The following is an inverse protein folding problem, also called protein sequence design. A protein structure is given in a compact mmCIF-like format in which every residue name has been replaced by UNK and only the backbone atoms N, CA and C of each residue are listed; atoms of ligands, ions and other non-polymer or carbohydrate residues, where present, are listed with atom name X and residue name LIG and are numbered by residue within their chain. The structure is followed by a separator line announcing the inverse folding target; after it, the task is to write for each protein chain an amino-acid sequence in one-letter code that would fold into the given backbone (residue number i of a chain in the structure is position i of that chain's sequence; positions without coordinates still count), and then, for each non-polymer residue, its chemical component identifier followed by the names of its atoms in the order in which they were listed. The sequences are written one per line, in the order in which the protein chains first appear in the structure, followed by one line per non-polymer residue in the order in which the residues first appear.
data_IF_856033717236
#
_entry.id   IF_856033717236
#
_cell.length_a   1.000
_cell.length_b   1.000
_cell.length_c   1.000
_cell.angle_alpha   90.00
_cell.angle_beta   90.00
_cell.angle_gamma   90.00
#
_symmetry.space_group_name_H-M   'P 1'
#
loop_
_entity.id
_entity.type
_entity.pdbx_description
1 polymer ?
#
# COMPACT_ATOMS: atom_id res chain seq x y z
N UNK A 1 25.71 6.75 -17.66
CA UNK A 1 25.02 7.91 -18.26
C UNK A 1 23.69 7.69 -17.33
N UNK A 2 23.78 8.56 -16.21
CA UNK A 2 22.50 8.11 -15.11
C UNK A 2 21.35 9.37 -16.37
N UNK A 3 19.98 8.43 -16.95
CA UNK A 3 19.12 9.18 -17.65
C UNK A 3 18.54 9.65 -16.44
N UNK A 4 18.71 11.20 -16.43
CA UNK A 4 17.94 11.96 -15.30
C UNK A 4 16.41 12.15 -15.79
N UNK A 5 15.67 11.20 -15.84
CA UNK A 5 14.16 11.23 -15.99
C UNK A 5 13.48 12.13 -15.87
N UNK A 6 12.87 13.13 -16.82
CA UNK A 6 12.31 14.72 -16.13
C UNK A 6 11.14 14.60 -14.95
N UNK A 7 11.02 14.88 -14.44
CA UNK A 7 10.53 14.51 -12.69
C UNK A 7 9.31 14.69 -13.40
N UNK A 8 8.33 15.52 -13.89
CA UNK A 8 7.03 15.51 -14.61
C UNK A 8 7.00 14.31 -15.07
N UNK A 9 7.26 13.81 -16.01
CA UNK A 9 7.35 12.45 -16.61
C UNK A 9 7.08 11.30 -15.92
N UNK A 10 8.45 11.26 -14.63
CA UNK A 10 8.33 10.24 -13.73
C UNK A 10 6.66 10.16 -12.92
N UNK A 11 6.54 11.04 -12.20
CA UNK A 11 5.33 11.60 -11.50
C UNK A 11 4.00 11.35 -12.59
N UNK A 12 3.96 11.51 -13.78
CA UNK A 12 2.92 11.22 -14.81
C UNK A 12 2.56 9.70 -14.93
N UNK A 13 3.92 9.22 -15.07
CA UNK A 13 4.08 7.77 -15.30
C UNK A 13 3.60 7.04 -13.80
N UNK A 14 3.44 7.55 -12.67
CA UNK A 14 3.23 6.96 -11.45
C UNK A 14 1.40 7.29 -11.45
N UNK A 15 1.40 8.36 -11.55
CA UNK A 15 -0.38 8.50 -11.63
C UNK A 15 -0.84 7.54 -12.59
N UNK A 16 -0.17 7.55 -13.69
CA UNK A 16 -1.13 6.39 -15.26
C UNK A 16 -1.30 5.05 -14.31
N UNK A 17 0.05 4.81 -14.30
CA UNK A 17 0.28 2.99 -13.41
C UNK A 17 -0.95 3.39 -12.14
N UNK A 18 -0.68 4.02 -11.21
CA UNK A 18 -2.18 3.58 -10.52
C UNK A 18 -2.97 3.56 -10.20
N UNK A 19 -3.46 4.60 -11.30
CA UNK A 19 -4.55 5.10 -12.07
C UNK A 19 -5.05 3.64 -12.79
N UNK A 20 -4.85 2.49 -14.01
CA UNK A 20 -4.77 1.62 -14.45
C UNK A 20 -4.77 0.63 -13.46
N UNK A 21 -4.33 0.54 -12.28
CA UNK A 21 -4.39 -0.75 -11.41
C UNK A 21 -5.69 -0.77 -11.27
N UNK A 22 -6.51 0.59 -10.65
CA UNK A 22 -7.92 0.73 -10.47
C UNK A 22 -9.13 0.45 -11.44
N UNK A 23 -8.33 0.94 -12.54
CA UNK A 23 -9.29 1.12 -14.39
C UNK A 23 -9.15 0.07 -14.97
N UNK A 24 -8.52 -0.77 -15.07
CA UNK A 24 -8.32 -1.58 -15.91
C UNK A 24 -9.40 -2.62 -16.30
N UNK A 25 -9.90 -3.63 -17.59
CA UNK A 25 -10.71 -3.96 -17.30
C UNK A 25 -10.75 -5.35 -16.35
N UNK A 26 -11.74 -5.40 -15.37
CA UNK A 26 -11.65 -6.99 -14.46
C UNK A 26 -10.92 -6.58 -13.17
N UNK A 27 -10.22 -4.90 -13.20
CA UNK A 27 -9.47 -4.59 -12.27
C UNK A 27 -10.69 -4.71 -10.61
N UNK A 28 -10.31 -5.23 -9.65
CA UNK A 28 -11.27 -5.22 -8.36
C UNK A 28 -10.70 -4.37 -7.66
N UNK A 29 -9.73 -3.08 -7.77
CA UNK A 29 -8.98 -2.46 -6.93
C UNK A 29 -9.68 -1.12 -6.68
N UNK A 30 -10.32 -0.99 -5.77
CA UNK A 30 -10.28 0.46 -5.07
C UNK A 30 -9.94 1.68 -5.53
N UNK A 31 -8.85 1.38 -4.31
CA UNK A 31 -6.90 2.28 -4.77
C UNK A 31 -6.03 1.88 -5.15
N UNK A 32 -5.33 2.41 -5.21
CA UNK A 32 -3.89 1.96 -5.17
C UNK A 32 -2.77 3.59 -4.57
N UNK A 33 -1.70 3.05 -3.71
CA UNK A 33 -1.25 4.07 -3.02
C UNK A 33 0.22 3.90 -3.90
N UNK A 34 1.02 4.86 -3.41
CA UNK A 34 3.03 4.19 -3.58
C UNK A 34 3.32 5.18 -2.26
N UNK A 35 3.86 4.35 -1.60
CA UNK A 35 4.70 4.72 -0.68
C UNK A 35 6.28 4.32 -1.38
N UNK A 36 6.98 5.55 -1.31
CA UNK A 36 8.24 5.75 -1.38
C UNK A 36 9.36 5.56 -0.32
N UNK A 37 10.46 4.96 -0.36
CA UNK A 37 11.53 4.55 0.80
C UNK A 37 12.43 6.01 0.15
N UNK A 38 12.51 6.86 1.16
CA UNK A 38 13.11 7.41 1.33
C UNK A 38 14.04 7.92 2.92
N UNK A 39 14.92 8.54 3.06
CA UNK A 39 15.79 8.56 3.79
C UNK A 39 15.43 9.78 5.29
N UNK A 40 15.36 8.90 6.26
CA UNK A 40 14.54 9.93 7.41
C UNK A 40 15.48 11.43 7.12
N UNK A 41 16.40 11.38 7.20
CA UNK A 41 16.85 12.74 7.56
C UNK A 41 17.23 13.81 6.53
N UNK A 42 16.50 14.71 6.48
CA UNK A 42 16.54 15.60 4.98
C UNK A 42 17.14 16.75 5.40
N UNK A 43 18.34 17.25 5.00
CA UNK A 43 18.60 16.77 3.57
C UNK A 43 19.99 15.27 3.83
N UNK A 44 19.59 14.36 3.03
CA UNK A 44 20.61 12.83 3.54
C UNK A 44 22.23 13.54 3.86
N UNK A 45 22.19 12.91 5.01
CA UNK A 45 24.08 13.19 5.19
C UNK A 45 24.70 12.61 3.99
N UNK A 46 25.76 13.52 3.80
CA UNK A 46 26.67 12.94 2.38
C UNK A 46 27.47 12.01 2.54
N UNK A 47 26.10 10.36 2.15
CA UNK A 47 26.32 9.22 2.21
C UNK A 47 26.80 8.32 0.99
N UNK A 48 27.43 9.88 0.05
CA UNK A 48 28.29 9.56 -1.30
C UNK A 48 29.74 9.45 -1.36
N UNK A 49 30.40 9.30 -0.26
CA UNK A 49 31.52 8.89 -0.27
C UNK A 49 31.81 7.54 -0.18
N UNK A 50 31.61 6.87 -1.57
CA UNK A 50 31.98 5.60 -1.86
C UNK A 50 30.98 4.54 -2.47
N UNK A 51 30.18 5.12 -2.97
CA UNK A 51 29.43 3.92 -3.99
C UNK A 51 27.83 4.38 -4.02
N UNK A 52 27.78 4.62 -5.51
CA UNK A 52 26.76 4.85 -6.24
C UNK A 52 25.60 5.19 -5.23
N UNK A 53 24.81 6.42 -6.65
CA UNK A 53 23.17 6.40 -6.15
C UNK A 53 22.35 5.58 -5.08
N UNK A 54 22.52 5.51 -4.11
CA UNK A 54 20.97 4.90 -2.72
C UNK A 54 21.15 3.04 -3.08
N UNK A 55 22.86 2.71 -2.52
CA UNK A 55 22.93 1.37 -2.02
C UNK A 55 22.09 1.42 -0.73
N UNK A 56 20.68 1.10 -0.90
CA UNK A 56 20.23 0.42 0.55
C UNK A 56 20.79 -0.36 1.31
N UNK A 57 21.31 -1.37 0.88
CA UNK A 57 22.19 -2.26 1.32
C UNK A 57 23.29 -2.10 2.52
N UNK A 58 24.05 -1.11 2.33
CA UNK A 58 24.81 -0.39 2.88
C UNK A 58 24.94 0.71 3.92
N UNK A 59 23.44 1.24 4.02
CA UNK A 59 22.94 2.46 4.85
C UNK A 59 22.54 1.72 6.06
N UNK A 60 22.29 2.37 7.01
CA UNK A 60 21.84 1.64 8.34
C UNK A 60 20.46 1.70 7.70
N UNK A 61 19.23 0.64 8.04
CA UNK A 61 18.36 0.18 7.64
C UNK A 61 17.45 1.20 8.41
N UNK A 62 17.47 1.60 9.45
CA UNK A 62 16.68 2.07 10.48
C UNK A 62 16.57 3.74 9.94
N UNK A 63 17.48 4.18 9.35
CA UNK A 63 17.33 5.29 8.77
C UNK A 63 16.71 5.33 7.55
N UNK A 64 15.81 4.77 7.18
CA UNK A 64 14.86 4.51 5.73
C UNK A 64 13.58 4.73 6.34
N UNK A 65 12.79 5.36 5.58
CA UNK A 65 11.43 6.31 6.25
C UNK A 65 10.59 5.58 4.42
N UNK A 66 9.10 5.16 4.90
CA UNK A 66 8.06 5.36 3.58
C UNK A 66 7.37 6.27 4.44
N UNK A 67 7.11 6.83 2.72
CA UNK A 67 6.24 8.21 2.46
C UNK A 67 5.73 8.10 1.70
N UNK A 68 4.05 8.50 1.77
CA UNK A 68 3.08 8.84 0.62
C UNK A 68 3.85 9.50 -0.59
N UNK A 69 3.85 9.28 -2.06
CA UNK A 69 4.48 9.88 -3.16
C UNK A 69 3.10 9.95 -3.45
N UNK A 70 2.10 8.90 -3.85
CA UNK A 70 0.92 9.36 -4.71
C UNK A 70 -0.15 8.87 -4.70
N UNK A 71 -1.27 8.55 -5.10
CA UNK A 71 -2.17 7.45 -4.40
C UNK A 71 -3.71 7.97 -5.55
N UNK A 72 -4.12 6.68 -5.57
CA UNK A 72 -5.29 6.96 -7.15
C UNK A 72 -6.66 6.23 -6.23
N UNK A 73 -7.52 6.67 -5.78
CA UNK A 73 -8.88 5.95 -5.98
C UNK A 73 -10.03 6.53 -6.56
N UNK A 74 -10.63 4.85 -6.87
CA UNK A 74 -11.85 5.34 -7.77
C UNK A 74 -13.19 5.63 -6.85
N UNK A 75 -13.53 6.46 -6.04
CA UNK A 75 -14.65 6.62 -5.34
C UNK A 75 -15.86 6.21 -5.94
N UNK A 76 -15.92 6.63 -7.08
CA UNK A 76 -17.56 6.05 -7.95
C UNK A 76 -17.70 4.36 -7.45
N UNK A 77 -16.81 3.64 -7.87
CA UNK A 77 -16.86 2.35 -7.81
C UNK A 77 -16.94 1.93 -6.00
N UNK A 78 -16.23 2.10 -4.56
CA UNK A 78 -16.53 1.93 -3.44
C UNK A 78 -17.71 2.62 -3.32
N UNK A 79 -18.69 3.34 -3.78
CA UNK A 79 -19.65 3.61 -3.18
C UNK A 79 -20.65 2.37 -3.82
N UNK A 80 -21.02 1.80 -5.01
CA UNK A 80 -21.75 0.66 -5.30
C UNK A 80 -21.86 -0.19 -4.86
N UNK A 81 -20.97 -0.91 -3.80
CA UNK A 81 -21.06 -1.98 -3.32
C UNK A 81 -22.14 -2.98 -2.45
N UNK A 82 -23.33 -2.23 -1.87
CA UNK A 82 -24.43 -2.84 -1.72
C UNK A 82 -25.41 -2.20 -1.25
N UNK A 83 -25.82 -0.86 -2.47
CA UNK A 83 -26.46 0.13 -1.44
C UNK A 83 -28.29 -0.23 -2.42
N UNK A 84 -29.32 -0.34 -1.15
CA UNK A 84 -30.62 -0.51 -1.63
C UNK A 84 -30.87 0.88 -1.70
N UNK A 85 -31.69 1.75 -2.79
CA UNK A 85 -31.73 3.18 -3.16
C UNK A 85 -32.77 3.64 -2.41
N UNK A 86 -33.33 3.32 -1.28
CA UNK A 86 -34.41 3.70 -0.45
C UNK A 86 -33.53 4.33 0.84
N UNK A 87 -32.50 4.47 1.02
CA UNK A 87 -31.91 4.83 2.81
C UNK A 87 -30.33 5.60 2.07
N UNK A 88 -30.89 6.72 1.86
CA UNK A 88 -29.97 7.80 0.75
C UNK A 88 -29.45 8.28 1.63
N UNK A 89 -29.21 8.56 2.97
CA UNK A 89 -28.75 9.78 3.78
C UNK A 89 -27.66 9.32 4.83
N UNK A 90 -27.69 8.31 5.21
CA UNK A 90 -26.56 7.74 6.75
C UNK A 90 -25.73 6.66 6.89
N UNK A 91 -25.61 6.01 5.72
CA UNK A 91 -24.61 4.23 5.37
C UNK A 91 -24.06 4.69 3.94
N UNK A 92 -22.91 5.60 3.72
CA UNK A 92 -22.48 5.34 2.17
C UNK A 92 -21.16 4.56 2.60
N UNK A 93 -21.67 2.89 2.18
CA UNK A 93 -20.46 1.92 2.51
C UNK A 93 -19.65 2.17 1.38
N UNK A 94 -18.36 2.86 2.05
CA UNK A 94 -17.41 3.08 0.52
C UNK A 94 -16.01 3.71 1.30
N UNK A 95 -15.18 3.10 0.65
CA UNK A 95 -14.11 3.82 1.45
C UNK A 95 -14.42 5.76 0.91
N UNK A 96 -14.38 6.54 1.78
CA UNK A 96 -14.44 7.85 1.84
C UNK A 96 -13.26 9.18 1.63
N UNK A 97 -13.37 9.77 1.00
CA UNK A 97 -11.78 10.86 0.77
C UNK A 97 -11.18 11.07 1.89
N UNK A 98 -12.02 11.49 3.38
CA UNK A 98 -11.05 11.85 4.02
C UNK A 98 -10.03 10.63 4.67
N UNK A 99 -10.85 9.42 4.48
CA UNK A 99 -10.25 8.15 5.02
C UNK A 99 -8.77 7.78 4.19
N UNK A 100 -8.98 8.58 2.74
CA UNK A 100 -8.38 7.71 1.69
C UNK A 100 -7.06 8.52 1.71
N UNK A 101 -7.37 10.20 2.52
CA UNK A 101 -5.99 11.31 1.95
C UNK A 101 -5.85 11.39 3.36
N UNK A 102 -6.18 10.56 4.18
CA UNK A 102 -5.90 10.48 6.32
C UNK A 102 -4.17 9.96 5.61
N UNK A 103 -4.51 8.60 4.94
CA UNK A 103 -3.11 8.00 5.00
C UNK A 103 -1.66 8.49 4.42
N UNK A 104 -2.13 10.05 3.57
CA UNK A 104 -1.06 10.23 3.01
C UNK A 104 -0.01 11.25 4.14
N UNK A 105 -1.03 11.56 5.11
CA UNK A 105 0.01 11.92 6.65
C UNK A 105 1.02 10.46 7.22
N UNK A 106 1.00 9.22 6.90
CA UNK A 106 1.34 8.46 7.69
C UNK A 106 2.71 7.99 7.10
N UNK A 107 3.48 7.41 7.97
CA UNK A 107 4.99 7.22 7.65
C UNK A 107 5.17 6.34 8.43
N UNK A 108 5.78 5.15 7.88
CA UNK A 108 6.48 3.96 7.62
C UNK A 108 8.29 3.72 8.09
N UNK A 109 8.45 3.08 9.67
CA UNK A 109 10.11 3.02 9.32
C UNK A 109 10.29 1.63 8.03
N UNK A 110 11.19 1.79 7.93
CA UNK A 110 11.85 0.53 6.40
C UNK A 110 12.17 -0.82 7.77
N UNK A 111 12.01 -1.42 7.36
CA UNK A 111 12.31 -3.09 7.76
C UNK A 111 11.45 -3.38 9.67
N UNK A 112 10.56 -2.16 9.34
CA UNK A 112 9.75 -2.39 11.04
C UNK A 112 8.36 -1.87 10.25
N UNK A 113 7.60 -3.09 11.47
CA UNK A 113 5.67 -2.88 11.16
C UNK A 113 5.62 -3.44 9.51
N UNK A 114 4.51 -4.05 9.49
CA UNK A 114 3.94 -4.67 8.02
C UNK A 114 4.70 -3.78 6.78
N UNK A 115 4.19 -2.69 6.60
CA UNK A 115 4.34 -2.20 5.57
C UNK A 115 6.61 -2.27 5.51
N UNK A 116 6.94 -1.78 6.13
CA UNK A 116 8.20 -1.93 6.39
C UNK A 116 9.22 -2.89 6.20
N UNK A 117 8.74 -4.23 6.40
CA UNK A 117 9.44 -5.59 6.44
C UNK A 117 8.28 -6.07 5.01
N UNK A 118 7.39 -5.89 4.00
CA UNK A 118 7.37 -5.57 3.23
C UNK A 118 8.70 -5.07 1.92
N UNK A 119 8.77 -4.12 2.14
CA UNK A 119 9.62 -3.56 1.47
C UNK A 119 11.28 -3.69 1.42
N UNK A 120 11.73 -4.12 3.07
CA UNK A 120 13.17 -4.64 3.40
C UNK A 120 13.32 -6.04 2.87
N UNK A 121 12.39 -7.27 2.77
CA UNK A 121 12.11 -8.11 2.47
C UNK A 121 12.02 -8.61 0.74
N UNK A 122 11.52 -7.32 0.27
CA UNK A 122 11.53 -7.38 -0.78
C UNK A 122 10.20 -8.51 -1.61
N UNK A 123 8.73 -8.21 -0.54
CA UNK A 123 7.97 -9.34 -0.46
C UNK A 123 6.71 -9.15 -1.04
N UNK A 124 5.35 -9.66 -0.85
CA UNK A 124 4.28 -9.23 -1.05
C UNK A 124 3.16 -10.09 0.51
N UNK A 125 2.20 -9.05 0.42
CA UNK A 125 1.17 -9.50 1.79
C UNK A 125 0.08 -8.71 1.28
N UNK A 126 -0.73 -10.15 1.63
CA UNK A 126 -2.23 -10.12 1.39
C UNK A 126 -3.07 -10.14 2.87
N UNK A 127 -3.66 -9.29 2.93
CA UNK A 127 -4.45 -8.77 4.18
C UNK A 127 -6.17 -8.47 4.42
N UNK A 128 -6.67 -9.44 5.12
CA UNK A 128 -8.06 -9.46 5.05
C UNK A 128 -8.87 -8.77 6.35
N UNK A 129 -9.65 -8.66 6.32
CA UNK A 129 -10.56 -7.86 7.13
C UNK A 129 -11.48 -9.37 7.52
N UNK A 130 -10.87 -9.82 8.62
CA UNK A 130 -11.56 -11.65 8.74
C UNK A 130 -12.40 -10.89 10.65
N UNK A 131 -13.93 -11.64 10.33
CA UNK A 131 -14.31 -11.09 11.58
C UNK A 131 -14.04 -11.72 12.62
N UNK A 132 -13.99 -11.10 13.89
CA UNK A 132 -14.22 -11.42 15.31
C UNK A 132 -13.27 -12.17 16.31
N UNK A 133 -13.40 -13.86 15.69
CA UNK A 133 -12.27 -14.68 15.92
C UNK A 133 -10.95 -14.46 16.17
N UNK A 134 -10.33 -13.48 14.75
CA UNK A 134 -9.28 -13.18 14.86
C UNK A 134 -9.09 -12.13 15.25
N UNK A 135 -9.85 -10.51 16.55
CA UNK A 135 -9.45 -10.10 16.85
C UNK A 135 -8.73 -10.17 18.37
N UNK A 136 -9.10 -11.09 19.41
CA UNK A 136 -8.56 -11.59 20.43
C UNK A 136 -6.85 -12.29 20.16
N UNK A 137 -6.72 -13.27 18.84
CA UNK A 137 -5.35 -13.06 18.75
C UNK A 137 -4.41 -12.39 17.87
N UNK A 138 -5.01 -11.34 17.43
CA UNK A 138 -4.60 -10.42 16.86
C UNK A 138 -4.42 -8.97 17.76
N UNK A 139 -5.33 -9.13 19.19
CA UNK A 139 -4.71 -8.18 20.59
C UNK A 139 -3.25 -8.96 21.06
N UNK A 140 -3.24 -10.28 21.31
CA UNK A 140 -2.46 -11.32 22.03
C UNK A 140 -1.24 -11.47 20.93
N UNK A 141 -1.47 -11.33 19.50
CA UNK A 141 -0.20 -11.20 18.48
C UNK A 141 0.31 -9.50 18.67
N UNK A 142 -0.41 -8.83 18.79
CA UNK A 142 -0.27 -7.45 18.78
C UNK A 142 0.92 -7.21 20.13
N UNK A 143 0.47 -7.15 20.82
CA UNK A 143 1.39 -7.63 22.70
C UNK A 143 2.58 -8.02 22.45
N UNK A 144 2.21 -9.14 21.43
CA UNK A 144 3.97 -10.57 21.80
C UNK A 144 4.99 -9.77 20.70
N UNK A 145 3.87 -9.39 19.28
CA UNK A 145 5.13 -8.74 18.48
C UNK A 145 4.22 -7.87 17.20
N UNK A 146 4.57 -6.87 18.05
CA UNK A 146 3.59 -5.48 17.49
C UNK A 146 4.18 -5.20 16.03
N UNK A 147 5.04 -5.44 15.19
CA UNK A 147 5.27 -5.71 14.38
C UNK A 147 4.70 -6.32 12.71
N UNK A 148 3.98 -7.20 13.26
CA UNK A 148 2.82 -7.73 12.75
C UNK A 148 1.46 -7.20 12.83
N UNK A 149 0.63 -6.79 13.48
CA UNK A 149 -0.18 -5.76 13.86
C UNK A 149 -0.15 -5.04 12.44
N UNK A 150 -1.54 -5.05 11.69
CA UNK A 150 -1.81 -3.87 10.56
C UNK A 150 -1.61 -2.67 11.20
N UNK A 151 -1.29 -1.28 10.86
CA UNK A 151 -1.27 0.01 11.38
C UNK A 151 -2.78 0.43 11.59
N UNK A 152 -3.06 0.91 12.67
CA UNK A 152 -4.33 1.62 13.16
C UNK A 152 -5.35 1.80 12.42
N UNK A 153 -4.69 2.72 11.31
CA UNK A 153 -5.22 3.71 10.39
C UNK A 153 -5.76 2.93 9.33
N UNK A 154 -5.33 1.51 9.24
CA UNK A 154 -6.26 0.95 8.61
C UNK A 154 -7.73 0.14 8.99
N UNK A 155 -7.82 0.13 10.32
CA UNK A 155 -9.14 0.35 11.16
C UNK A 155 -10.02 1.10 10.25
N UNK A 156 -10.10 2.26 10.14
CA UNK A 156 -10.75 2.91 9.28
C UNK A 156 -10.86 2.73 7.67
N UNK A 157 -9.88 2.29 7.24
CA UNK A 157 -10.28 1.29 5.94
C UNK A 157 -11.39 0.22 5.89
N UNK A 158 -10.87 -0.28 6.97
CA UNK A 158 -11.86 -1.76 6.96
C UNK A 158 -13.19 -1.47 7.25
N UNK A 159 -13.49 -0.76 7.81
CA UNK A 159 -14.90 -0.36 8.77
C UNK A 159 -15.17 0.53 7.10
N UNK A 160 -14.73 1.44 6.34
CA UNK A 160 -15.30 1.78 5.10
C UNK A 160 -15.71 0.98 4.02
N UNK A 161 -15.74 -0.35 4.31
CA UNK A 161 -15.98 -1.49 3.39
C UNK A 161 -14.29 -2.05 2.86
N UNK A 162 -13.74 -1.81 2.52
CA UNK A 162 -12.16 -2.23 2.53
C UNK A 162 -12.37 -3.67 2.89
N UNK A 163 -11.97 -4.93 2.49
CA UNK A 163 -12.09 -6.34 2.78
C UNK A 163 -10.78 -6.98 2.81
N UNK A 164 -9.51 -6.15 1.68
CA UNK A 164 -8.33 -6.87 1.11
C UNK A 164 -7.36 -5.76 1.04
N UNK A 165 -6.57 -5.82 1.69
CA UNK A 165 -5.26 -4.78 1.39
C UNK A 165 -4.33 -5.89 0.95
N UNK A 166 -3.85 -4.98 -0.14
CA UNK A 166 -2.14 -6.00 -0.81
C UNK A 166 -0.96 -5.07 -0.81
N UNK A 167 -0.03 -5.79 -0.32
CA UNK A 167 1.17 -4.75 -0.12
C UNK A 167 2.01 -5.57 -1.20
N UNK A 168 2.91 -4.97 -2.04
CA UNK A 168 3.73 -5.04 -3.02
C UNK A 168 4.80 -4.66 -2.78
N UNK A 169 5.91 -5.03 -2.48
CA UNK A 169 7.22 -4.29 -2.57
C UNK A 169 7.98 -4.37 -4.09
N UNK A 170 8.26 -2.70 -4.41
CA UNK A 170 8.91 -2.78 -5.73
C UNK A 170 10.36 -2.10 -5.35
N UNK A 171 11.14 -2.07 -6.59
CA UNK A 171 12.49 -1.55 -6.40
C UNK A 171 12.54 -0.39 -5.45
N UNK A 172 11.90 0.55 -5.68
CA UNK A 172 12.04 2.39 -5.34
C UNK A 172 10.93 2.18 -3.45
N UNK A 173 10.12 1.32 -3.51
CA UNK A 173 8.45 1.37 -2.72
C UNK A 173 8.28 0.22 -2.12
N UNK A 174 6.97 0.51 -1.84
CA UNK A 174 5.95 -0.23 -1.67
C UNK A 174 4.51 0.32 -2.49
N UNK A 175 3.75 -0.81 -2.79
CA UNK A 175 2.34 -0.61 -3.95
C UNK A 175 1.33 -1.03 -2.57
N UNK A 176 0.65 -0.28 -2.21
CA UNK A 176 -0.46 -0.86 -1.55
C UNK A 176 -1.84 -0.50 -2.07
N UNK A 177 -2.46 -1.52 -2.05
CA UNK A 177 -3.91 -2.01 -3.01
C UNK A 177 -5.11 -2.19 -2.45
N UNK A 178 -5.94 -1.66 -2.56
CA UNK A 178 -7.75 -2.07 -1.11
C UNK A 178 -8.59 -2.30 -2.42
N UNK A 179 -8.97 -2.82 -1.92
CA UNK A 179 -10.81 -3.53 -2.60
C UNK A 179 -11.54 -4.36 -1.86
N UNK A 180 -12.76 -3.60 -2.01
CA UNK A 180 -13.91 -3.74 -1.47
C UNK A 180 -14.65 -5.90 -1.17
N UNK A 181 -13.75 -6.28 -1.76
CA UNK A 181 -14.33 -8.05 -1.72
C UNK A 181 -12.86 -8.76 -1.31
N UNK A 182 -13.72 -9.84 -0.75
CA UNK A 182 -12.19 -10.91 -0.21
C UNK A 182 -11.45 -11.24 -1.67
N UNK A 183 -10.26 -10.77 -1.88
CA UNK A 183 -9.74 -11.95 -3.28
C UNK A 183 -9.04 -12.92 -2.77
N UNK A 184 -9.64 -14.43 -3.37
CA UNK A 184 -8.78 -15.74 -3.22
C UNK A 184 -7.60 -15.03 -3.58
N UNK A 185 -6.02 -15.75 -3.12
CA UNK A 185 -4.93 -15.90 -3.69
C UNK A 185 -5.52 -16.25 -5.60
N UNK A 186 -4.79 -15.46 -6.41
CA UNK A 186 -4.23 -15.41 -7.43
C UNK A 186 -3.14 -16.23 -7.25
N UNK A 187 -3.35 -17.66 -7.71
CA UNK A 187 -2.19 -18.58 -7.82
C UNK A 187 -1.60 -18.10 -9.05
N UNK A 188 0.11 -17.87 -9.38
CA UNK A 188 0.78 -17.40 -10.11
C UNK A 188 -0.05 -18.20 -11.62
N UNK A 189 0.38 -17.14 -13.09
CA UNK A 189 -0.20 -17.72 -13.84
C UNK A 189 0.59 -18.73 -14.77
N UNK A 190 -0.34 -19.50 -15.04
CA UNK A 190 -0.03 -20.86 -15.78
C UNK A 190 1.30 -20.88 -16.08
N UNK A 191 2.21 -21.62 -16.17
CA UNK A 191 3.88 -21.11 -17.15
C UNK A 191 3.15 -21.57 -18.35
N UNK A 192 3.28 -20.70 -19.26
CA UNK A 192 3.38 -20.65 -21.03
C UNK A 192 4.47 -22.04 -21.18
N UNK A 193 3.15 -23.89 -21.11
CA UNK A 193 4.34 -24.60 -21.96
C UNK A 193 4.68 -24.53 -23.37
N UNK A 194 6.01 -24.39 -23.39
CA UNK A 194 6.59 -23.88 -24.71
C UNK A 194 6.18 -25.90 -25.02
N UNK A 195 5.60 -25.51 -26.14
CA UNK A 195 5.70 -26.46 -27.56
C UNK A 195 6.62 -26.08 -28.29
#
# INVERSE_FOLDING_TARGET
MEEQFNPLAITHLLQHTLRGLCISEGSRWIYAVFWRILPRNYPPPKWDLQGGLYDRSRGNRRNWILVWEDGFCNFAASLTADVDPTVYRHNLRGLQPEIFFKMSHEIYSYGEGMVGKVAADHSHKWVFNEPQEQEEINFLSAWNNPADSHPRTWEAQFQSGIKTIALIAVREGVVQLGATNKMAHVAAAPAVRRT
#
